data_IF_464470391000
#
_entry.id   IF_464470391000
#
_cell.length_a   1.000
_cell.length_b   1.000
_cell.length_c   1.000
_cell.angle_alpha   90.00
_cell.angle_beta   90.00
_cell.angle_gamma   90.00
#
_symmetry.space_group_name_H-M   'P 1'
#
loop_
_entity.id
_entity.type
_entity.pdbx_description
1 polymer ?
#
# COMPACT_ATOMS: atom_id res chain seq x y z
N UNK A 1 40.97 21.06 -16.52
CA UNK A 1 39.97 22.50 -16.11
C UNK A 1 39.35 21.70 -14.82
N UNK A 2 40.36 22.26 -14.29
CA UNK A 2 40.11 22.50 -12.17
C UNK A 2 40.37 24.19 -12.31
N UNK A 3 40.20 24.47 -11.20
CA UNK A 3 40.29 25.75 -10.52
C UNK A 3 39.31 26.81 -11.69
N UNK A 4 38.41 27.26 -10.66
CA UNK A 4 37.94 28.63 -10.22
C UNK A 4 36.98 28.63 -9.55
N UNK A 5 37.26 29.21 -8.46
CA UNK A 5 35.96 29.79 -7.32
C UNK A 5 35.99 30.04 -6.32
N UNK A 6 37.18 30.77 -5.82
CA UNK A 6 37.15 31.56 -4.40
C UNK A 6 37.59 32.28 -4.47
N UNK A 7 36.56 33.82 -3.53
CA UNK A 7 37.53 35.23 -3.35
C UNK A 7 36.25 35.90 -4.38
N UNK A 8 35.15 36.53 -3.89
CA UNK A 8 35.07 37.99 -3.86
C UNK A 8 34.45 38.34 -2.62
N UNK A 9 35.13 39.19 -1.63
CA UNK A 9 34.54 39.58 0.27
C UNK A 9 33.06 40.05 0.47
N UNK A 10 32.39 40.24 1.44
CA UNK A 10 31.88 41.58 1.72
C UNK A 10 32.07 42.89 1.49
N UNK A 11 31.11 43.75 1.28
CA UNK A 11 30.93 45.01 2.23
C UNK A 11 29.42 45.68 1.49
N UNK A 12 28.74 46.35 2.71
CA UNK A 12 27.94 47.29 2.27
C UNK A 12 26.12 47.38 1.33
N UNK A 13 25.50 47.38 2.75
CA UNK A 13 24.11 47.93 2.62
C UNK A 13 24.11 48.99 1.33
N UNK A 14 22.85 48.46 0.27
CA UNK A 14 22.46 49.73 -0.24
C UNK A 14 20.82 48.97 -0.84
N UNK A 15 19.85 49.49 0.14
CA UNK A 15 18.39 49.39 -1.24
C UNK A 15 17.98 49.50 -2.52
N UNK A 16 18.30 49.03 -3.10
CA UNK A 16 17.58 48.99 -4.23
C UNK A 16 16.28 47.93 -4.43
N UNK A 17 15.16 47.66 -5.47
CA UNK A 17 14.29 47.28 -5.07
C UNK A 17 14.86 46.42 -6.58
N UNK A 18 15.25 44.99 -6.40
CA UNK A 18 15.12 44.10 -6.91
C UNK A 18 14.09 43.45 -7.83
N UNK A 19 12.97 43.62 -7.91
CA UNK A 19 12.17 42.38 -8.58
C UNK A 19 11.93 42.84 -9.76
N UNK A 20 12.35 43.90 -10.71
CA UNK A 20 11.80 44.20 -12.15
C UNK A 20 13.12 43.62 -12.97
N UNK A 21 14.10 43.32 -12.45
CA UNK A 21 15.60 43.13 -13.00
C UNK A 21 15.84 41.60 -12.77
N UNK A 22 15.19 41.09 -12.01
CA UNK A 22 15.20 39.30 -11.83
C UNK A 22 14.03 39.12 -12.63
N UNK A 23 13.14 39.75 -12.81
CA UNK A 23 11.81 39.06 -13.64
C UNK A 23 12.48 39.61 -15.36
N UNK A 24 13.25 40.44 -15.69
CA UNK A 24 13.80 40.65 -17.23
C UNK A 24 14.81 39.67 -17.33
N UNK A 25 15.98 39.23 -16.39
CA UNK A 25 16.81 38.02 -16.86
C UNK A 25 15.97 37.12 -16.68
N UNK A 26 15.26 36.49 -16.21
CA UNK A 26 14.36 35.67 -16.32
C UNK A 26 13.29 34.99 -17.93
N UNK A 27 13.16 36.20 -18.35
CA UNK A 27 12.10 36.41 -19.61
C UNK A 27 13.52 36.31 -20.55
N UNK A 28 14.53 36.74 -20.47
CA UNK A 28 15.63 36.58 -21.23
C UNK A 28 16.42 35.30 -21.39
N UNK A 29 16.47 34.73 -20.34
CA UNK A 29 16.68 33.22 -20.21
C UNK A 29 15.99 32.35 -20.94
N UNK A 30 14.40 32.43 -20.76
CA UNK A 30 13.43 31.80 -21.24
C UNK A 30 13.21 31.87 -22.88
N UNK A 31 13.35 33.01 -23.18
CA UNK A 31 13.36 33.35 -24.81
C UNK A 31 14.74 32.73 -25.23
N UNK A 32 15.93 32.91 -25.05
CA UNK A 32 16.97 32.27 -25.20
C UNK A 32 16.85 30.89 -25.13
N UNK A 33 16.02 29.87 -24.49
CA UNK A 33 15.89 28.49 -24.59
C UNK A 33 14.87 27.77 -25.69
N UNK A 34 13.87 28.92 -25.97
CA UNK A 34 12.98 28.82 -26.63
C UNK A 34 13.83 29.15 -28.16
N UNK A 35 14.32 30.00 -28.05
CA UNK A 35 15.28 30.58 -29.51
C UNK A 35 16.06 28.89 -29.82
N UNK A 36 16.89 28.40 -28.97
CA UNK A 36 18.11 27.40 -29.12
C UNK A 36 17.39 26.18 -29.61
N UNK A 37 16.26 26.06 -28.18
CA UNK A 37 15.58 24.66 -28.92
C UNK A 37 14.40 25.14 -30.54
N UNK A 38 14.16 25.98 -30.48
CA UNK A 38 13.54 26.31 -32.00
C UNK A 38 14.82 26.29 -33.33
N UNK A 39 15.87 26.31 -33.00
CA UNK A 39 17.03 26.37 -33.65
C UNK A 39 17.04 25.01 -34.17
N UNK A 40 17.16 24.34 -33.00
CA UNK A 40 17.72 22.81 -32.92
C UNK A 40 16.51 21.74 -33.40
N UNK A 41 15.52 22.33 -33.55
CA UNK A 41 14.18 21.68 -34.07
C UNK A 41 13.99 21.95 -35.84
N UNK A 42 14.91 23.32 -36.46
CA UNK A 42 14.85 23.72 -37.39
C UNK A 42 16.42 22.95 -37.96
N UNK A 43 16.87 22.83 -36.94
CA UNK A 43 18.01 21.87 -37.66
C UNK A 43 17.70 19.86 -38.14
N UNK A 44 16.54 19.98 -37.41
CA UNK A 44 15.91 18.52 -37.44
C UNK A 44 14.72 17.83 -38.53
N UNK A 45 14.65 18.73 -39.38
CA UNK A 45 14.10 18.43 -40.81
C UNK A 45 14.74 17.27 -41.64
N UNK A 46 16.13 16.50 -41.15
CA UNK A 46 16.24 15.41 -41.53
C UNK A 46 15.81 14.23 -41.52
N UNK A 47 14.64 13.80 -42.29
CA UNK A 47 13.83 12.23 -42.12
C UNK A 47 14.99 11.39 -42.00
N UNK A 48 14.32 10.75 -41.02
CA UNK A 48 13.95 9.48 -41.06
C UNK A 48 14.53 8.44 -39.94
N UNK A 49 15.34 8.22 -39.46
CA UNK A 49 16.10 7.80 -38.09
C UNK A 49 15.64 8.12 -36.76
N UNK A 50 15.11 9.56 -36.57
CA UNK A 50 14.38 9.52 -34.98
C UNK A 50 12.89 9.39 -34.47
N UNK A 51 12.48 8.75 -35.83
CA UNK A 51 11.21 7.74 -35.82
C UNK A 51 11.76 6.33 -35.36
N UNK A 52 12.38 5.65 -35.46
CA UNK A 52 13.03 4.26 -35.23
C UNK A 52 13.61 4.44 -33.51
N UNK A 53 14.00 5.64 -32.98
CA UNK A 53 14.44 5.73 -31.71
C UNK A 53 13.61 6.10 -31.15
N UNK A 54 12.12 6.73 -31.24
CA UNK A 54 11.07 7.56 -30.83
C UNK A 54 10.00 5.83 -30.87
N UNK A 55 10.27 5.55 -31.83
CA UNK A 55 9.12 3.68 -31.58
C UNK A 55 9.63 2.81 -31.02
N UNK A 56 10.96 2.82 -30.54
CA UNK A 56 11.86 2.11 -29.96
C UNK A 56 11.62 2.13 -28.96
N UNK A 57 11.94 3.74 -28.32
CA UNK A 57 11.52 4.25 -26.81
C UNK A 57 10.30 3.97 -26.01
N UNK A 58 8.62 3.78 -27.47
CA UNK A 58 7.55 3.91 -27.13
C UNK A 58 7.14 2.19 -26.45
N UNK A 59 7.60 1.75 -27.57
CA UNK A 59 7.65 -0.10 -27.97
C UNK A 59 8.57 -0.59 -26.22
N UNK A 60 9.25 0.20 -25.98
CA UNK A 60 9.90 -0.50 -24.50
C UNK A 60 9.30 -0.11 -23.01
N UNK A 61 8.68 1.12 -23.74
CA UNK A 61 7.66 1.56 -22.35
C UNK A 61 6.65 0.52 -22.68
N UNK A 62 5.96 0.45 -23.79
CA UNK A 62 4.90 -0.72 -24.22
C UNK A 62 4.95 -2.22 -23.50
N UNK A 63 6.43 -2.14 -23.45
CA UNK A 63 6.80 -4.14 -23.28
C UNK A 63 6.83 -3.60 -21.75
N UNK A 64 7.35 -2.75 -20.96
CA UNK A 64 7.13 -2.81 -20.07
C UNK A 64 5.87 -1.87 -19.30
N UNK A 65 4.48 -2.23 -19.95
CA UNK A 65 3.08 -1.73 -19.86
C UNK A 65 2.10 -3.34 -19.84
N UNK A 66 3.39 -4.42 -20.07
CA UNK A 66 2.14 -5.85 -19.25
C UNK A 66 1.55 -5.84 -18.02
N UNK A 67 0.21 -5.83 -18.22
CA UNK A 67 -1.08 -5.16 -16.63
C UNK A 67 -0.55 -6.36 -15.94
N UNK A 68 0.31 -7.78 -15.89
CA UNK A 68 0.57 -9.01 -15.65
C UNK A 68 1.39 -9.88 -16.53
N UNK A 69 1.92 -10.71 -15.59
CA UNK A 69 2.83 -11.72 -16.06
C UNK A 69 2.53 -12.80 -15.25
N UNK A 70 2.50 -14.29 -16.18
CA UNK A 70 3.07 -15.57 -15.44
C UNK A 70 3.61 -16.08 -14.69
N UNK A 71 3.92 -16.67 -13.61
CA UNK A 71 4.43 -17.06 -13.00
C UNK A 71 5.00 -18.77 -13.88
N UNK A 72 6.06 -18.80 -13.58
CA UNK A 72 6.51 -20.47 -13.52
C UNK A 72 7.02 -20.54 -11.91
N UNK A 73 6.52 -21.95 -12.10
CA UNK A 73 6.82 -22.37 -10.70
C UNK A 73 8.21 -23.46 -10.88
N UNK A 74 9.35 -23.04 -9.72
CA UNK A 74 10.27 -23.92 -10.00
C UNK A 74 10.14 -25.41 -9.39
N UNK A 75 9.35 -25.07 -7.68
CA UNK A 75 9.13 -26.23 -7.31
C UNK A 75 7.38 -25.80 -6.36
N UNK A 76 6.93 -27.00 -6.22
CA UNK A 76 5.65 -27.32 -5.68
C UNK A 76 5.48 -28.01 -3.94
N UNK A 77 6.64 -29.43 -4.26
CA UNK A 77 6.40 -30.65 -4.07
C UNK A 77 6.28 -30.60 -2.43
N UNK A 78 5.40 -30.67 -1.89
CA UNK A 78 5.49 -31.07 -0.38
C UNK A 78 5.97 -31.71 0.56
N UNK A 79 6.87 -32.83 -0.36
CA UNK A 79 7.46 -34.19 0.31
C UNK A 79 8.67 -34.48 0.40
N UNK A 80 9.35 -34.16 1.41
CA UNK A 80 10.93 -34.65 1.36
C UNK A 80 11.51 -33.40 2.18
N UNK A 81 12.88 -33.38 2.53
CA UNK A 81 13.86 -32.04 3.06
C UNK A 81 13.65 -30.82 2.07
N UNK A 82 12.57 -31.22 1.00
CA UNK A 82 12.58 -29.87 0.23
C UNK A 82 11.31 -29.29 0.07
N UNK A 83 10.22 -29.15 1.28
CA UNK A 83 8.85 -28.54 1.63
C UNK A 83 9.16 -27.13 2.38
N UNK A 84 10.27 -26.69 1.20
CA UNK A 84 10.45 -24.66 1.92
C UNK A 84 9.41 -23.93 2.15
N UNK A 85 8.07 -24.44 1.75
CA UNK A 85 6.75 -24.17 1.25
C UNK A 85 5.67 -24.82 1.69
N UNK A 86 4.14 -24.26 2.65
CA UNK A 86 3.56 -25.42 3.06
C UNK A 86 2.55 -25.38 1.66
N UNK A 87 1.72 -26.75 2.06
CA UNK A 87 0.88 -27.20 1.45
C UNK A 87 0.19 -26.13 0.84
N UNK A 88 -0.09 -26.03 -0.39
CA UNK A 88 -0.86 -25.29 -1.14
C UNK A 88 -0.14 -23.53 -1.37
N UNK A 89 1.15 -23.93 -1.60
CA UNK A 89 2.09 -23.24 -1.91
C UNK A 89 3.28 -23.66 -2.74
N UNK A 90 4.02 -22.82 -3.31
CA UNK A 90 5.12 -23.11 -4.12
C UNK A 90 5.96 -22.05 -4.41
N UNK A 91 7.02 -22.36 -5.02
CA UNK A 91 8.36 -20.77 -4.89
C UNK A 91 8.47 -21.31 -6.79
N UNK A 92 8.14 -19.96 -6.67
CA UNK A 92 8.38 -19.26 -8.34
C UNK A 92 9.79 -19.55 -8.51
N UNK A 93 10.06 -18.74 -9.90
CA UNK A 93 11.54 -18.93 -10.49
C UNK A 93 11.98 -17.76 -9.96
N UNK A 94 11.87 -16.92 -8.97
CA UNK A 94 12.64 -16.02 -8.34
C UNK A 94 12.45 -16.34 -6.56
N UNK A 95 12.48 -17.69 -6.63
CA UNK A 95 12.00 -18.18 -5.34
C UNK A 95 11.55 -17.37 -4.28
N UNK A 96 10.38 -16.75 -4.85
CA UNK A 96 9.16 -16.29 -4.31
C UNK A 96 8.32 -17.39 -3.57
N UNK A 97 7.97 -17.60 -2.52
CA UNK A 97 6.41 -18.26 -1.89
C UNK A 97 5.70 -17.30 -2.93
N UNK A 98 4.88 -18.47 -3.27
CA UNK A 98 3.28 -18.09 -3.95
C UNK A 98 2.05 -18.71 -3.58
N UNK A 99 1.12 -18.17 -3.21
CA UNK A 99 -0.24 -19.14 -2.68
C UNK A 99 -0.62 -19.44 -3.90
N UNK A 100 -1.15 -21.03 -4.23
CA UNK A 100 -1.66 -21.61 -5.31
C UNK A 100 -3.07 -22.39 -5.53
N UNK A 101 -3.31 -21.71 -3.89
CA UNK A 101 -4.97 -22.59 -3.70
C UNK A 101 -5.09 -24.33 -3.46
N UNK A 102 -6.36 -24.67 -3.26
CA UNK A 102 -6.45 -26.24 -3.34
C UNK A 102 -6.99 -26.87 -4.73
N UNK A 103 -6.90 -26.49 -5.63
CA UNK A 103 -7.71 -27.18 -7.38
C UNK A 103 -6.48 -27.00 -8.13
N UNK A 104 -6.40 -28.70 -8.52
CA UNK A 104 -5.52 -28.89 -9.96
C UNK A 104 -4.08 -28.23 -9.80
N UNK A 105 -3.32 -29.37 -8.89
CA UNK A 105 -2.06 -29.04 -9.19
C UNK A 105 -0.70 -29.66 -10.07
N UNK A 106 -0.34 -29.11 -11.16
CA UNK A 106 0.33 -27.39 -10.93
C UNK A 106 -1.12 -26.71 -11.66
N UNK A 107 -1.66 -25.61 -10.93
CA UNK A 107 -2.00 -24.39 -11.85
C UNK A 107 -0.86 -24.15 -12.74
N UNK A 108 -1.67 -24.18 -13.89
CA UNK A 108 -0.39 -23.57 -15.18
C UNK A 108 0.17 -22.43 -15.35
N UNK A 109 -0.84 -21.53 -15.10
CA UNK A 109 -0.91 -19.52 -15.20
C UNK A 109 -1.72 -19.03 -13.85
N UNK A 110 -0.54 -19.15 -12.72
CA UNK A 110 -1.25 -17.47 -11.97
C UNK A 110 -0.87 -16.20 -12.64
N UNK A 111 -1.46 -15.54 -12.76
CA UNK A 111 -1.18 -13.89 -13.38
C UNK A 111 -0.99 -13.03 -12.29
N UNK A 112 0.44 -12.74 -12.09
CA UNK A 112 0.22 -11.66 -11.49
C UNK A 112 0.33 -9.93 -11.56
N UNK A 113 -0.19 -9.03 -11.22
CA UNK A 113 0.14 -8.01 -11.50
C UNK A 113 1.19 -7.36 -11.75
N UNK A 114 2.12 -6.42 -12.64
CA UNK A 114 3.60 -5.72 -12.51
C UNK A 114 3.11 -4.15 -11.57
N UNK A 115 3.71 -3.79 -11.33
CA UNK A 115 3.81 -2.78 -10.70
C UNK A 115 3.15 -1.53 -11.61
N UNK A 116 3.42 -1.20 -13.31
CA UNK A 116 2.20 -0.55 -13.82
C UNK A 116 0.93 -1.42 -14.29
N UNK A 117 0.87 -2.47 -13.85
CA UNK A 117 -0.66 -3.16 -13.76
C UNK A 117 -1.08 -2.84 -12.31
N UNK A 118 -0.45 -2.76 -11.46
CA UNK A 118 -1.02 -2.21 -10.38
C UNK A 118 -1.52 -0.43 -10.52
N UNK A 119 -0.55 0.63 -11.20
CA UNK A 119 -0.81 1.48 -11.18
C UNK A 119 -2.27 1.91 -12.14
N UNK A 120 -2.17 1.00 -13.44
CA UNK A 120 -3.22 1.10 -14.18
C UNK A 120 -4.65 0.64 -13.66
N UNK A 121 -4.88 -0.50 -12.74
CA UNK A 121 -5.50 -0.62 -12.21
C UNK A 121 -6.42 0.04 -11.40
N UNK A 122 -5.38 0.78 -10.44
CA UNK A 122 -6.05 1.32 -9.31
C UNK A 122 -6.14 3.03 -9.80
N UNK A 123 -5.64 3.25 -10.76
CA UNK A 123 -5.68 4.70 -11.43
C UNK A 123 -7.10 5.16 -11.30
N UNK A 124 -7.38 6.67 -10.81
CA UNK A 124 -8.73 7.35 -10.65
C UNK A 124 -9.36 6.24 -9.63
N UNK A 125 -8.98 5.86 -8.59
CA UNK A 125 -9.59 4.51 -7.61
C UNK A 125 -9.25 4.89 -6.37
N UNK A 126 -10.41 5.32 -5.21
CA UNK A 126 -10.11 5.62 -4.26
C UNK A 126 -10.48 3.90 -3.50
N UNK A 127 -9.94 3.51 -2.55
CA UNK A 127 -9.94 2.25 -1.93
C UNK A 127 -9.51 2.63 -0.62
N UNK A 128 -10.91 2.14 0.13
CA UNK A 128 -10.74 2.48 1.37
C UNK A 128 -10.83 0.73 2.30
N UNK A 129 -9.78 1.15 3.64
CA UNK A 129 -9.48 -0.25 4.31
C UNK A 129 -9.74 -0.24 5.87
N UNK A 130 -10.73 -0.37 6.03
CA UNK A 130 -11.27 -0.91 7.45
C UNK A 130 -10.75 -1.96 8.31
N UNK A 131 -10.11 -1.68 9.40
CA UNK A 131 -9.66 -2.99 10.02
C UNK A 131 -9.00 -2.75 11.16
N UNK A 132 -8.17 -3.41 11.53
CA UNK A 132 -7.27 -3.47 12.96
C UNK A 132 -5.62 -3.04 12.11
N UNK A 133 -4.50 -3.44 12.92
CA UNK A 133 -3.48 -3.59 13.04
C UNK A 133 -2.88 -4.66 11.89
N UNK A 134 -3.70 -5.70 11.50
CA UNK A 134 -3.25 -6.37 10.17
C UNK A 134 -3.95 -5.98 9.19
N UNK A 135 -4.81 -5.21 8.96
CA UNK A 135 -4.97 -5.06 7.44
C UNK A 135 -4.44 -3.31 7.59
N UNK A 136 -3.97 -2.23 8.45
CA UNK A 136 -2.79 -1.68 8.63
C UNK A 136 -1.37 -2.56 7.87
N UNK A 137 -1.33 -3.40 8.07
CA UNK A 137 0.26 -4.01 7.57
C UNK A 137 -0.02 -4.23 5.77
N UNK A 138 -1.33 -4.70 5.83
CA UNK A 138 -1.29 -4.55 4.19
C UNK A 138 -1.75 -3.49 3.24
N UNK A 139 -2.39 -3.07 4.15
CA UNK A 139 -2.35 -1.43 3.65
C UNK A 139 -0.92 -0.37 3.14
N UNK A 140 -0.23 -0.58 4.39
CA UNK A 140 1.34 -0.02 4.40
C UNK A 140 2.44 -1.05 3.67
N UNK A 141 2.05 -2.87 3.19
CA UNK A 141 2.77 -3.04 2.34
C UNK A 141 2.30 -2.52 0.75
N UNK A 142 0.79 -2.51 0.87
CA UNK A 142 0.84 -2.02 -0.35
C UNK A 142 1.24 -0.56 -0.92
N UNK A 143 0.78 0.30 -0.18
CA UNK A 143 1.31 1.95 -0.75
C UNK A 143 2.81 2.07 -0.55
N UNK A 144 3.52 0.94 -0.24
CA UNK A 144 5.73 0.88 -0.08
C UNK A 144 5.56 0.21 -1.48
N UNK A 145 4.52 -1.19 -1.89
CA UNK A 145 5.11 -1.34 -3.12
C UNK A 145 4.79 -0.35 -4.75
N UNK A 146 3.30 0.33 -3.98
CA UNK A 146 3.38 1.50 -5.21
C UNK A 146 4.48 2.65 -5.02
N UNK A 147 5.19 3.13 -3.91
CA UNK A 147 6.10 3.95 -4.22
C UNK A 147 7.58 3.52 -4.35
N UNK A 148 8.02 1.96 -4.18
CA UNK A 148 9.20 1.29 -4.35
C UNK A 148 8.95 0.84 -5.76
N UNK A 149 8.14 0.04 -6.06
CA UNK A 149 7.79 -0.62 -7.55
C UNK A 149 8.03 -2.26 -6.98
N UNK A 150 8.59 -2.29 -5.98
CA UNK A 150 9.17 -3.84 -5.39
C UNK A 150 8.17 -4.08 -4.09
N UNK A 151 7.82 -5.23 -3.47
CA UNK A 151 7.18 -5.59 -2.86
C UNK A 151 8.39 -6.02 -2.16
N UNK A 152 8.27 -5.52 -0.17
CA UNK A 152 9.47 -5.72 0.81
C UNK A 152 9.44 -7.28 1.03
N UNK A 153 11.04 -7.29 1.20
CA UNK A 153 11.62 -8.91 1.26
C UNK A 153 11.72 -8.92 2.83
N UNK A 154 11.05 -9.68 3.78
CA UNK A 154 11.28 -9.64 4.96
C UNK A 154 11.94 -10.88 5.73
N UNK A 155 12.29 -10.75 7.17
CA UNK A 155 13.13 -11.56 7.95
C UNK A 155 12.24 -13.37 7.63
N UNK A 156 10.95 -13.17 7.19
CA UNK A 156 9.98 -14.03 6.69
C UNK A 156 10.49 -15.32 4.75
N UNK A 157 11.27 -14.45 4.27
CA UNK A 157 12.19 -14.76 2.87
C UNK A 157 13.62 -15.78 3.58
N UNK A 158 13.89 -15.38 5.36
CA UNK A 158 15.15 -16.57 5.43
C UNK A 158 15.66 -17.71 5.30
N UNK A 159 14.66 -18.34 5.80
CA UNK A 159 14.54 -19.88 5.67
C UNK A 159 14.60 -20.20 3.84
N UNK A 160 13.86 -19.74 3.09
CA UNK A 160 14.23 -20.14 1.99
C UNK A 160 15.79 -19.55 1.22
N UNK A 161 16.12 -18.66 2.10
CA UNK A 161 17.36 -17.59 1.28
C UNK A 161 18.73 -18.95 1.92
N UNK A 162 18.29 -19.42 3.45
CA UNK A 162 19.34 -20.80 4.12
C UNK A 162 19.33 -21.48 3.38
N UNK A 163 18.06 -22.05 2.71
CA UNK A 163 18.01 -23.23 1.73
C UNK A 163 18.28 -23.79 0.50
N UNK A 164 18.43 -22.26 0.07
CA UNK A 164 18.89 -21.77 -1.26
C UNK A 164 20.38 -21.73 -1.21
N UNK A 165 21.47 -21.49 -0.36
CA UNK A 165 22.56 -20.99 -0.05
C UNK A 165 22.93 -19.41 -0.41
N UNK A 166 21.48 -18.77 -0.23
CA UNK A 166 21.50 -17.25 -0.96
C UNK A 166 22.05 -16.20 0.30
N UNK A 167 22.75 -15.66 0.11
CA UNK A 167 22.51 -14.32 1.25
C UNK A 167 21.81 -13.30 1.26
N UNK A 168 20.94 -13.62 2.15
CA UNK A 168 19.72 -12.65 3.07
C UNK A 168 19.59 -11.39 3.68
N UNK A 169 19.67 -10.20 3.38
CA UNK A 169 19.39 -9.26 4.53
C UNK A 169 17.61 -9.08 4.35
N UNK A 170 17.08 -8.98 5.37
CA UNK A 170 15.78 -8.03 5.78
C UNK A 170 15.95 -6.45 4.63
N UNK A 171 14.80 -6.00 3.73
CA UNK A 171 14.73 -4.85 3.55
C UNK A 171 15.09 -3.71 5.01
N UNK A 172 15.48 -2.62 4.18
CA UNK A 172 15.04 -1.66 5.40
C UNK A 172 13.46 -1.18 5.68
N UNK A 173 12.92 -1.18 4.57
CA UNK A 173 11.61 -1.14 4.96
C UNK A 173 10.13 -1.87 5.50
N UNK A 174 11.09 -3.42 6.17
CA UNK A 174 10.45 -4.15 6.62
C UNK A 174 9.38 -3.09 8.14
N UNK A 175 10.46 -2.30 8.86
CA UNK A 175 9.50 -1.85 9.77
C UNK A 175 8.35 -1.30 9.39
N UNK A 176 7.89 -1.04 8.23
CA UNK A 176 6.36 -0.75 8.43
C UNK A 176 5.31 -1.75 8.47
N UNK A 177 5.58 -2.63 8.36
CA UNK A 177 4.98 -4.13 8.31
C UNK A 177 5.57 -4.53 9.59
N UNK A 178 6.46 -4.23 10.37
CA UNK A 178 6.73 -4.99 11.95
C UNK A 178 7.14 -4.00 12.64
N UNK A 179 6.24 -2.71 13.41
CA UNK A 179 6.30 -1.89 13.88
C UNK A 179 7.81 -1.79 15.29
N UNK A 180 8.11 -3.35 15.46
CA UNK A 180 9.10 -3.47 16.55
C UNK A 180 10.23 -3.63 16.17
N UNK A 181 10.52 -3.38 14.69
CA UNK A 181 12.18 -3.93 14.09
C UNK A 181 13.01 -2.79 14.33
N UNK A 182 12.39 -1.80 14.58
CA UNK A 182 13.45 -0.45 15.10
C UNK A 182 13.45 -0.27 16.57
N UNK A 183 12.69 -1.01 17.45
CA UNK A 183 13.09 -0.60 18.23
C UNK A 183 12.28 0.98 18.81
N UNK A 184 11.68 1.49 19.24
CA UNK A 184 11.10 2.84 18.54
C UNK A 184 9.56 2.85 19.71
N UNK A 185 9.80 3.99 19.78
CA UNK A 185 8.10 4.40 20.60
C UNK A 185 6.93 4.05 19.15
N UNK A 186 5.86 3.83 19.76
CA UNK A 186 4.59 4.10 18.98
C UNK A 186 4.26 5.30 18.20
N UNK A 187 4.84 6.51 18.60
CA UNK A 187 4.64 7.67 18.22
C UNK A 187 5.69 8.14 17.37
N UNK A 188 7.16 7.80 17.29
CA UNK A 188 8.58 7.71 16.53
C UNK A 188 7.95 6.97 15.09
N UNK A 189 7.67 5.72 15.35
CA UNK A 189 6.77 4.97 14.59
C UNK A 189 6.00 5.59 13.20
N UNK A 190 5.06 6.54 14.01
CA UNK A 190 3.74 7.25 13.12
C UNK A 190 4.93 8.40 12.06
N UNK A 191 5.71 9.14 12.61
CA UNK A 191 6.63 10.06 12.31
C UNK A 191 7.35 9.36 11.34
N UNK A 192 7.93 8.63 11.65
CA UNK A 192 9.36 7.91 10.84
C UNK A 192 8.25 7.28 9.46
N UNK A 193 6.97 6.49 9.63
CA UNK A 193 6.34 5.77 8.50
C UNK A 193 5.43 6.77 7.84
N UNK A 194 5.15 7.38 8.51
CA UNK A 194 4.37 8.67 7.14
C UNK A 194 5.18 9.66 6.76
N UNK A 195 6.65 9.95 7.11
CA UNK A 195 7.71 10.17 6.30
C UNK A 195 8.25 9.63 5.08
N UNK A 196 7.75 8.28 5.19
CA UNK A 196 8.60 7.40 4.40
C UNK A 196 7.57 7.70 2.88
N UNK A 197 6.19 7.92 3.09
CA UNK A 197 5.23 8.04 2.22
C UNK A 197 4.75 10.03 1.65
N UNK A 198 5.54 10.67 0.92
CA UNK A 198 5.26 11.57 0.02
C UNK A 198 3.71 11.39 -0.19
N UNK A 199 2.91 12.32 0.20
CA UNK A 199 1.70 12.44 0.25
C UNK A 199 0.52 11.69 0.77
N UNK A 200 0.83 11.30 2.09
CA UNK A 200 0.12 10.45 3.09
C UNK A 200 0.29 11.79 4.10
N UNK A 201 -0.94 11.15 4.76
CA UNK A 201 -1.11 12.16 5.85
C UNK A 201 -1.72 10.89 7.08
N UNK A 202 -1.58 11.00 8.39
CA UNK A 202 -1.88 10.02 9.67
C UNK A 202 -2.62 11.23 10.94
N UNK A 203 -3.64 10.44 10.61
CA UNK A 203 -4.06 10.72 12.39
C UNK A 203 -3.69 9.96 13.16
N UNK A 204 -2.56 9.85 13.48
CA UNK A 204 -2.12 8.47 14.19
C UNK A 204 -1.14 9.11 15.35
N UNK A 205 -1.94 8.69 16.56
CA UNK A 205 -1.83 9.34 18.38
C UNK A 205 -1.83 8.08 19.14
N UNK A 206 -0.56 7.31 19.87
CA UNK A 206 -1.19 6.81 20.72
C UNK A 206 -0.64 7.24 22.26
N UNK A 207 -1.51 7.19 23.10
CA UNK A 207 -0.74 7.96 24.67
C UNK A 207 -0.18 6.96 25.03
N UNK A 208 1.07 7.53 25.68
CA UNK A 208 2.63 7.31 26.62
C UNK A 208 2.20 6.20 27.91
N UNK A 209 0.50 6.43 28.07
CA UNK A 209 -0.20 6.02 29.34
C UNK A 209 0.69 4.36 29.09
N UNK A 210 0.47 4.03 30.72
CA UNK A 210 1.12 2.34 31.21
C UNK A 210 -0.52 1.67 30.05
N UNK A 211 -0.21 0.86 29.33
CA UNK A 211 -1.10 0.08 28.58
C UNK A 211 -1.99 0.98 26.88
N UNK A 212 -2.25 0.18 26.36
CA UNK A 212 -2.81 0.10 25.06
C UNK A 212 -4.08 0.39 25.59
N UNK A 213 -5.05 1.77 24.83
CA UNK A 213 -6.26 1.68 25.40
C UNK A 213 -6.33 1.87 23.34
N UNK A 214 -7.65 1.42 23.06
CA UNK A 214 -8.31 1.79 21.85
C UNK A 214 -9.26 2.81 21.79
N UNK A 215 -9.76 3.38 22.88
CA UNK A 215 -10.42 4.57 23.15
C UNK A 215 -9.79 6.03 22.98
N UNK A 216 -8.31 5.36 22.84
CA UNK A 216 -7.61 7.09 22.70
C UNK A 216 -6.47 7.13 22.34
N UNK A 217 -6.71 5.97 20.73
CA UNK A 217 -5.77 5.68 20.23
C UNK A 217 -6.34 6.31 18.84
N UNK A 218 -5.52 6.88 18.21
CA UNK A 218 -6.19 7.15 16.11
C UNK A 218 -4.81 6.43 15.42
N UNK A 219 -5.09 5.83 14.74
CA UNK A 219 -4.56 5.61 13.57
C UNK A 219 -5.11 5.52 12.26
N UNK A 220 -5.37 6.63 12.17
CA UNK A 220 -6.00 6.73 10.30
C UNK A 220 -4.68 7.22 9.55
N UNK A 221 -4.99 6.56 8.06
CA UNK A 221 -3.96 7.13 7.29
C UNK A 221 -4.76 7.48 5.88
N UNK A 222 -3.97 8.30 5.26
CA UNK A 222 -4.29 8.99 3.85
C UNK A 222 -3.34 8.56 2.74
N UNK A 223 -3.30 7.82 1.80
CA UNK A 223 -2.04 8.29 0.62
C UNK A 223 -2.39 8.36 -0.38
N UNK A 224 -1.79 9.70 -1.42
CA UNK A 224 -2.13 9.78 -2.56
C UNK A 224 -1.03 9.06 -3.22
N UNK A 225 -0.90 8.69 -4.47
CA UNK A 225 -0.43 8.72 -5.34
C UNK A 225 -0.47 9.09 -6.82
N UNK A 226 0.01 9.96 -7.51
CA UNK A 226 0.09 10.22 -8.88
C UNK A 226 0.56 9.28 -10.12
N UNK A 227 -0.47 8.36 -11.15
CA UNK A 227 0.66 8.06 -11.47
C UNK A 227 0.00 8.14 -13.15
N UNK A 228 0.65 7.56 -14.21
CA UNK A 228 0.32 8.07 -15.89
C UNK A 228 -1.44 7.98 -15.97
N UNK A 229 -2.16 6.55 -15.20
CA UNK A 229 -3.35 6.45 -15.30
C UNK A 229 -4.24 7.26 -14.34
N UNK A 230 -3.81 7.78 -13.74
CA UNK A 230 -4.41 8.86 -12.49
C UNK A 230 -4.19 8.81 -11.39
N UNK A 231 -4.42 9.27 -10.37
CA UNK A 231 -4.83 9.09 -9.08
C UNK A 231 -5.00 8.18 -7.94
N UNK A 232 -4.11 7.42 -7.41
CA UNK A 232 -4.50 6.01 -6.67
C UNK A 232 -4.62 6.67 -5.37
N UNK A 233 -5.27 6.74 -4.76
CA UNK A 233 -6.14 7.34 -3.49
C UNK A 233 -6.62 5.93 -2.43
N UNK A 234 -5.75 5.59 -1.41
CA UNK A 234 -5.28 4.71 -0.40
C UNK A 234 -5.98 5.18 1.01
N UNK A 235 -7.36 4.67 1.24
CA UNK A 235 -7.78 5.19 3.20
C UNK A 235 -7.53 3.75 3.75
N UNK A 236 -6.96 4.05 5.12
CA UNK A 236 -6.98 3.22 6.45
C UNK A 236 -7.77 3.66 7.32
N UNK A 237 -8.83 3.50 7.63
CA UNK A 237 -9.20 3.61 8.87
C UNK A 237 -9.29 2.08 9.80
N UNK A 238 -9.25 2.68 11.02
CA UNK A 238 -8.68 2.06 12.59
C UNK A 238 -9.44 1.47 12.67
N UNK A 239 -10.39 0.06 13.11
CA UNK A 239 -10.88 -0.52 13.79
C UNK A 239 -10.34 -1.65 14.74
N UNK A 240 -10.95 -1.17 15.97
CA UNK A 240 -10.15 -1.77 17.09
C UNK A 240 -11.40 -2.46 18.42
N UNK A 241 -11.66 -3.36 18.23
CA UNK A 241 -12.68 -4.01 18.95
C UNK A 241 -14.45 -3.52 18.85
N UNK A 242 -14.68 -3.06 16.98
CA UNK A 242 -15.84 -2.33 16.60
C UNK A 242 -16.07 -1.10 17.09
N UNK A 243 -14.94 -0.33 17.91
CA UNK A 243 -14.40 0.96 17.69
C UNK A 243 -13.69 1.83 17.28
N UNK A 244 -14.07 2.66 16.02
CA UNK A 244 -13.37 3.99 14.95
C UNK A 244 -13.44 4.72 15.49
N UNK A 245 -12.23 5.84 15.80
CA UNK A 245 -12.29 6.69 15.98
C UNK A 245 -11.52 7.80 14.87
N UNK A 246 -12.05 9.22 14.77
CA UNK A 246 -11.09 9.60 13.73
C UNK A 246 -11.63 11.20 14.27
N UNK A 247 -10.12 11.74 14.06
CA UNK A 247 -9.83 13.60 14.38
C UNK A 247 -10.82 14.44 13.30
N UNK A 248 -11.36 15.42 13.96
CA UNK A 248 -12.25 16.51 13.14
C UNK A 248 -11.48 17.09 11.86
N UNK A 249 -10.12 16.48 12.22
CA UNK A 249 -9.27 17.52 11.16
C UNK A 249 -8.95 16.76 10.11
N UNK A 250 -9.14 15.37 10.31
CA UNK A 250 -8.74 14.51 9.18
C UNK A 250 -9.86 14.51 8.05
N UNK A 251 -9.35 13.76 6.45
CA UNK A 251 -10.54 13.99 6.01
C UNK A 251 -10.92 12.48 6.32
N UNK A 252 -12.48 12.45 5.83
CA UNK A 252 -13.25 13.47 5.11
C UNK A 252 -13.46 14.98 5.43
N UNK A 253 -13.56 15.25 6.91
CA UNK A 253 -14.25 16.43 7.72
C UNK A 253 -13.39 17.22 7.44
N UNK A 254 -12.56 17.24 6.83
CA UNK A 254 -11.34 18.68 6.20
C UNK A 254 -10.51 17.83 4.93
N UNK A 255 -10.27 19.29 3.91
CA UNK A 255 -9.71 18.57 3.01
C UNK A 255 -7.81 18.13 2.65
N UNK A 256 -7.56 17.50 2.01
CA UNK A 256 -6.14 16.78 2.28
C UNK A 256 -5.23 17.99 2.54
N UNK A 257 -5.21 19.32 1.78
CA UNK A 257 -4.51 20.27 1.83
C UNK A 257 -3.90 20.27 3.38
N UNK A 258 -3.33 21.53 3.32
CA UNK A 258 -2.53 21.26 4.58
C UNK A 258 -3.18 21.97 5.36
N UNK A 259 -3.06 21.84 6.69
CA UNK A 259 -4.64 22.33 7.75
C UNK A 259 -3.40 22.04 9.03
N UNK A 260 -2.98 23.67 9.36
CA UNK A 260 -2.61 23.81 11.08
C UNK A 260 -3.03 22.94 11.98
N UNK A 261 -4.20 23.01 12.39
CA UNK A 261 -5.10 21.93 12.80
C UNK A 261 -4.72 20.55 12.77
N UNK A 262 -4.48 20.35 11.66
CA UNK A 262 -3.95 18.59 12.16
C UNK A 262 -3.62 18.12 12.83
N UNK A 263 -3.53 16.89 13.42
CA UNK A 263 -2.87 16.03 13.86
C UNK A 263 -1.26 16.05 13.38
N UNK A 264 -0.60 16.48 14.11
CA UNK A 264 1.00 15.75 13.50
C UNK A 264 1.09 14.00 13.62
N UNK A 265 1.22 13.48 12.88
CA UNK A 265 1.82 12.45 12.86
C UNK A 265 2.64 12.09 14.55
N UNK A 266 2.25 10.98 15.24
CA UNK A 266 3.11 10.94 16.63
C UNK A 266 2.79 11.65 17.97
N UNK A 267 2.06 13.27 17.39
CA UNK A 267 1.76 14.04 18.51
C UNK A 267 0.06 15.08 17.84
N UNK A 268 -0.82 14.29 18.84
CA UNK A 268 -2.09 15.30 18.27
C UNK A 268 -2.49 16.33 20.15
N UNK A 269 -2.28 17.66 19.70
CA UNK A 269 -2.43 18.41 20.40
C UNK A 269 -4.43 18.72 20.58
N UNK A 270 -5.06 18.70 19.02
CA UNK A 270 -6.53 19.12 19.22
C UNK A 270 -6.99 17.52 19.14
N UNK A 271 -7.20 16.63 19.89
CA UNK A 271 -7.99 15.54 19.99
C UNK A 271 -9.73 15.55 19.75
N UNK A 272 -10.46 16.97 19.18
CA UNK A 272 -11.48 16.67 18.85
C UNK A 272 -12.01 15.80 18.12
N UNK A 273 -12.86 14.84 18.84
CA UNK A 273 -13.23 13.70 17.64
C UNK A 273 -14.25 13.88 16.34
N UNK A 274 -14.11 13.81 15.66
CA UNK A 274 -14.61 14.22 14.43
C UNK A 274 -16.00 13.23 14.06
N UNK A 275 -16.07 12.29 14.41
CA UNK A 275 -16.29 10.78 14.65
C UNK A 275 -16.14 9.52 15.31
N UNK A 276 -16.97 8.73 15.75
CA UNK A 276 -16.51 8.09 16.64
C UNK A 276 -18.19 7.00 16.57
N UNK A 277 -17.46 5.67 15.99
CA UNK A 277 -18.80 4.29 15.89
C UNK A 277 -18.12 3.29 15.82
N UNK A 278 -18.76 1.87 15.70
CA UNK A 278 -18.57 1.19 14.85
C UNK A 278 -18.39 1.05 13.31
N UNK A 279 -18.52 -0.73 13.32
CA UNK A 279 -18.02 -1.35 11.30
C UNK A 279 -18.76 -0.70 10.94
N UNK A 280 -20.09 -0.39 10.83
CA UNK A 280 -21.63 -0.13 10.52
C UNK A 280 -21.83 1.31 10.44
N UNK A 281 -21.59 1.68 11.34
CA UNK A 281 -21.35 3.57 11.52
C UNK A 281 -20.61 4.12 10.44
N UNK A 282 -19.51 3.76 10.50
CA UNK A 282 -18.16 4.40 9.64
C UNK A 282 -18.67 3.99 8.02
N UNK A 283 -19.36 2.70 7.67
CA UNK A 283 -19.50 2.24 6.48
C UNK A 283 -20.35 3.24 5.90
N UNK A 284 -22.18 3.44 6.97
CA UNK A 284 -22.95 4.52 6.27
C UNK A 284 -22.57 6.12 6.64
N UNK A 285 -21.44 5.87 7.66
CA UNK A 285 -21.97 8.05 8.05
C UNK A 285 -20.69 8.33 6.96
N UNK A 286 -19.41 7.79 7.41
CA UNK A 286 -18.23 8.17 6.33
C UNK A 286 -17.41 7.29 5.37
N UNK A 287 -17.69 6.63 5.24
CA UNK A 287 -16.90 5.89 4.05
C UNK A 287 -17.60 6.40 2.72
N UNK A 288 -18.70 7.27 2.09
CA UNK A 288 -19.23 7.77 1.28
C UNK A 288 -18.56 8.92 0.73
N UNK A 289 -18.35 9.60 2.25
CA UNK A 289 -17.82 10.70 2.19
C UNK A 289 -16.51 10.67 1.55
N UNK A 290 -15.47 10.03 1.38
CA UNK A 290 -14.22 9.68 0.68
C UNK A 290 -13.97 9.52 -0.94
N UNK A 291 -15.64 9.43 -1.34
CA UNK A 291 -16.06 8.68 -2.30
C UNK A 291 -15.13 7.67 -3.34
N UNK A 292 -15.50 6.99 -2.04
CA UNK A 292 -14.56 5.67 -2.49
C UNK A 292 -14.92 4.94 -3.93
N UNK A 293 -14.18 4.01 -4.47
CA UNK A 293 -14.64 2.74 -5.33
C UNK A 293 -15.15 1.75 -5.10
N UNK A 294 -13.98 1.39 -4.18
CA UNK A 294 -13.55 0.19 -3.35
C UNK A 294 -14.00 0.31 -1.82
N UNK A 295 -14.00 -0.39 -0.97
CA UNK A 295 -14.16 -0.74 0.24
C UNK A 295 -13.90 -2.13 0.65
N UNK A 296 -13.52 -2.14 2.14
CA UNK A 296 -12.07 -3.24 2.52
C UNK A 296 -12.67 -3.42 3.54
N UNK A 297 -13.64 -4.28 4.08
CA UNK A 297 -13.73 -4.12 6.16
C UNK A 297 -13.49 -5.41 6.38
N UNK A 298 -13.01 -5.03 7.79
CA UNK A 298 -12.94 -6.57 8.86
C UNK A 298 -13.16 -6.08 10.14
N UNK A 299 -13.62 -6.63 11.04
CA UNK A 299 -14.32 -6.69 12.02
C UNK A 299 -13.35 -5.85 13.68
N UNK A 300 -12.16 -6.08 13.17
CA UNK A 300 -11.52 -5.33 14.35
C UNK A 300 -10.67 -6.77 14.82
N UNK A 301 -10.84 -7.06 15.76
CA UNK A 301 -9.84 -8.00 16.87
C UNK A 301 -10.36 -9.48 16.66
N UNK A 302 -11.60 -8.99 17.22
CA UNK A 302 -12.86 -10.29 17.10
C UNK A 302 -13.55 -10.54 15.79
N UNK A 303 -13.77 -11.59 15.39
CA UNK A 303 -14.71 -12.09 14.43
C UNK A 303 -16.34 -11.33 14.83
N UNK A 304 -16.97 -10.48 14.44
CA UNK A 304 -18.03 -10.12 14.06
C UNK A 304 -18.80 -10.04 12.67
N UNK A 305 -20.02 -11.56 12.53
CA UNK A 305 -20.32 -11.00 11.09
C UNK A 305 -20.73 -9.99 10.76
N UNK A 306 -20.12 -9.50 9.87
CA UNK A 306 -20.35 -7.91 9.18
C UNK A 306 -21.00 -8.19 7.58
N UNK A 307 -21.54 -9.52 7.03
CA UNK A 307 -21.74 -9.67 5.92
C UNK A 307 -22.70 -9.54 5.53
N UNK A 308 -23.85 -9.30 6.18
CA UNK A 308 -25.40 -8.53 5.63
C UNK A 308 -25.01 -7.07 5.44
N UNK A 309 -24.18 -6.33 6.53
CA UNK A 309 -24.02 -4.95 6.42
C UNK A 309 -23.31 -4.58 5.04
N UNK A 310 -22.29 -5.62 4.98
CA UNK A 310 -21.17 -4.92 3.72
C UNK A 310 -21.85 -5.13 2.64
N UNK A 311 -23.09 -6.71 2.43
CA UNK A 311 -23.60 -6.33 1.25
C UNK A 311 -24.54 -5.66 0.97
N UNK A 312 -25.47 -5.02 1.91
CA UNK A 312 -26.51 -4.08 1.95
C UNK A 312 -25.94 -2.72 1.62
N UNK A 313 -24.83 -2.21 2.10
CA UNK A 313 -23.99 -1.03 1.83
C UNK A 313 -23.72 -1.04 0.21
N UNK A 314 -22.85 -2.30 -0.26
CA UNK A 314 -22.93 -2.63 -1.48
C UNK A 314 -23.78 -1.93 -2.44
N UNK A 315 -25.30 -2.90 -1.82
CA UNK A 315 -26.22 -2.66 -2.75
C UNK A 315 -27.01 -0.91 -2.67
N UNK A 316 -26.86 -0.78 -1.75
CA UNK A 316 -26.91 1.03 -1.59
C UNK A 316 -26.52 1.83 -2.48
N UNK A 317 -24.82 1.95 -2.31
CA UNK A 317 -24.33 2.23 -3.41
C UNK A 317 -23.72 1.53 -3.86
N UNK A 318 -24.60 1.33 -5.15
CA UNK A 318 -23.91 0.75 -6.68
C UNK A 318 -22.84 1.11 -7.15
N UNK A 319 -21.85 2.06 -7.04
CA UNK A 319 -20.71 2.69 -7.02
C UNK A 319 -19.30 2.39 -6.24
N UNK A 320 -19.47 2.28 -5.20
CA UNK A 320 -18.75 1.59 -4.73
C UNK A 320 -18.87 -0.24 -4.27
N UNK A 321 -17.66 -0.92 -4.30
CA UNK A 321 -17.71 -2.40 -4.38
C UNK A 321 -17.14 -2.60 -3.11
N UNK A 322 -17.66 -2.91 -2.09
CA UNK A 322 -17.67 -3.90 -0.86
C UNK A 322 -17.16 -5.08 -0.76
N UNK A 323 -16.12 -5.60 0.10
CA UNK A 323 -15.43 -6.96 0.34
C UNK A 323 -15.32 -7.01 2.40
N UNK A 324 -15.76 -8.12 2.41
CA UNK A 324 -15.49 -8.22 4.40
C UNK A 324 -14.07 -8.87 3.55
N UNK A 325 -13.17 -8.93 4.59
CA UNK A 325 -11.95 -9.24 4.93
C UNK A 325 -11.58 -9.98 6.11
N UNK A 326 -11.65 -11.30 6.04
CA UNK A 326 -11.28 -12.06 7.12
C UNK A 326 -10.06 -12.44 7.74
N UNK A 327 -9.59 -12.24 9.06
CA UNK A 327 -8.16 -12.53 9.97
C UNK A 327 -7.59 -13.18 9.05
N UNK A 328 -6.28 -13.39 9.56
CA UNK A 328 -5.27 -14.62 9.44
C UNK A 328 -5.49 -15.15 10.22
N UNK A 329 -5.04 -16.32 10.06
CA UNK A 329 -4.99 -17.47 11.18
C UNK A 329 -3.48 -17.13 12.36
N UNK A 330 -4.06 -17.51 13.06
CA UNK A 330 -3.37 -16.94 14.84
C UNK A 330 -2.17 -18.16 14.73
N UNK A 331 -0.63 -17.99 14.98
CA UNK A 331 0.53 -18.80 15.62
C UNK A 331 -0.30 -19.78 16.59
N UNK A 332 -1.32 -19.31 17.50
CA UNK A 332 -1.56 -20.24 18.62
C UNK A 332 -2.48 -21.13 19.05
N UNK A 333 -3.01 -21.92 19.42
CA UNK A 333 -4.21 -22.68 20.30
C UNK A 333 -4.72 -21.28 21.26
N UNK A 334 -4.40 -20.84 21.81
CA UNK A 334 -4.56 -19.80 23.29
C UNK A 334 -5.88 -19.11 23.01
N UNK A 335 -6.12 -18.98 21.06
CA UNK A 335 -7.73 -18.25 21.18
C UNK A 335 -8.42 -19.45 20.61
N UNK A 336 -9.80 -19.77 21.23
CA UNK A 336 -10.58 -20.46 21.16
C UNK A 336 -10.77 -21.05 19.41
N UNK A 337 -10.50 -21.88 19.18
CA UNK A 337 -10.65 -22.48 17.53
C UNK A 337 -12.25 -22.53 17.18
N UNK A 338 -13.23 -21.64 17.93
CA UNK A 338 -14.53 -21.24 17.53
C UNK A 338 -14.57 -19.84 16.85
N UNK A 339 -13.55 -19.34 17.41
CA UNK A 339 -12.95 -17.74 16.54
C UNK A 339 -12.11 -18.12 15.40
N UNK A 340 -11.72 -18.63 14.84
CA UNK A 340 -11.06 -19.00 13.52
C UNK A 340 -12.56 -18.58 12.37
N UNK A 341 -11.96 -18.05 11.32
CA UNK A 341 -12.67 -17.23 10.61
C UNK A 341 -13.57 -18.10 9.69
N UNK A 342 -14.78 -18.91 9.63
CA UNK A 342 -15.34 -19.29 8.59
C UNK A 342 -16.62 -18.93 7.28
N UNK A 343 -16.05 -18.99 6.13
CA UNK A 343 -16.86 -18.12 5.19
C UNK A 343 -17.91 -18.55 5.28
N UNK A 344 -18.21 -20.09 5.43
CA UNK A 344 -19.63 -20.86 5.42
C UNK A 344 -20.04 -20.34 6.53
N UNK A 345 -20.07 -20.08 7.31
CA UNK A 345 -20.91 -19.56 8.74
C UNK A 345 -21.37 -17.79 8.69
N UNK A 346 -20.75 -16.86 7.35
CA UNK A 346 -21.22 -15.97 7.10
C UNK A 346 -22.83 -16.06 6.46
N UNK A 347 -23.65 -15.16 7.56
CA UNK A 347 -24.95 -14.75 7.22
C UNK A 347 -25.81 -14.41 5.93
N UNK A 348 -24.63 -13.83 5.15
CA UNK A 348 -25.13 -13.19 3.86
C UNK A 348 -23.89 -13.91 3.25
N UNK A 349 -24.45 -13.56 1.91
CA UNK A 349 -23.04 -14.10 0.67
C UNK A 349 -23.03 -12.48 0.46
N UNK A 350 -21.83 -12.30 0.51
CA UNK A 350 -21.10 -11.04 0.73
C UNK A 350 -19.43 -11.19 -0.23
N UNK A 351 -18.97 -10.29 -0.74
CA UNK A 351 -17.76 -10.43 -1.51
C UNK A 351 -16.79 -10.44 -0.52
N UNK A 352 -15.87 -11.77 -0.72
CA UNK A 352 -14.95 -11.95 0.71
C UNK A 352 -13.77 -12.04 -0.34
N UNK A 353 -12.68 -11.40 0.72
CA UNK A 353 -11.02 -11.61 0.57
C UNK A 353 -10.60 -12.61 1.81
N UNK A 354 -10.43 -13.65 1.51
CA UNK A 354 -10.26 -14.62 2.48
C UNK A 354 -8.74 -14.85 2.94
N UNK A 355 -8.21 -13.85 4.03
CA UNK A 355 -7.16 -14.12 4.30
C UNK A 355 -7.00 -15.55 4.92
N UNK A 356 -7.72 -16.26 5.98
CA UNK A 356 -7.60 -17.39 6.70
C UNK A 356 -7.41 -18.51 6.19
N UNK A 357 -7.64 -18.82 4.49
CA UNK A 357 -7.19 -19.82 3.88
C UNK A 357 -5.78 -19.91 3.64
N UNK A 358 -5.29 -18.38 3.36
CA UNK A 358 -3.86 -18.40 2.63
C UNK A 358 -2.75 -18.86 3.46
N UNK A 359 -4.03 -18.18 5.08
CA UNK A 359 -2.42 -18.49 6.19
C UNK A 359 -2.57 -19.51 7.02
N UNK A 360 -3.27 -20.19 6.29
CA UNK A 360 -3.68 -22.09 7.44
C UNK A 360 -2.10 -22.69 6.97
N UNK A 361 -1.72 -23.04 7.99
CA UNK A 361 -0.91 -23.75 8.57
C UNK A 361 0.65 -23.18 7.82
N UNK A 362 0.78 -22.10 7.55
CA UNK A 362 2.18 -21.50 7.17
C UNK A 362 2.67 -21.33 8.06
N UNK A 363 4.42 -21.15 8.15
CA UNK A 363 5.43 -21.30 9.05
C UNK A 363 5.39 -20.40 9.94
N UNK A 364 5.72 -20.51 11.30
CA UNK A 364 5.53 -19.28 12.30
C UNK A 364 7.17 -17.89 11.68
N UNK A 365 7.73 -18.31 11.51
CA UNK A 365 8.63 -17.47 10.92
C UNK A 365 7.87 -16.53 9.48
N UNK A 366 6.86 -16.52 8.88
CA UNK A 366 6.15 -15.15 8.36
C UNK A 366 5.32 -14.70 9.14
N UNK A 367 5.23 -15.15 10.24
CA UNK A 367 4.87 -13.99 11.64
C UNK A 367 5.57 -13.39 12.02
N UNK A 368 5.53 -11.45 12.82
CA UNK A 368 6.89 -11.19 14.05
C UNK A 368 6.23 -11.55 15.00
N UNK A 369 5.12 -11.95 15.33
CA UNK A 369 4.33 -12.18 16.71
C UNK A 369 3.46 -13.51 16.35
N UNK A 370 2.32 -13.26 17.35
CA UNK A 370 1.43 -14.54 17.44
C UNK A 370 0.29 -13.94 16.37
N UNK A 371 0.19 -12.73 15.73
CA UNK A 371 -1.25 -12.12 14.83
C UNK A 371 -0.97 -11.65 13.85
N UNK A 372 0.50 -11.16 13.93
CA UNK A 372 0.42 -10.04 12.69
C UNK A 372 1.95 -10.83 11.34
N UNK A 373 0.90 -11.00 10.05
CA UNK A 373 1.70 -11.67 8.96
C UNK A 373 3.04 -10.76 8.71
N UNK A 374 4.16 -11.10 7.96
CA UNK A 374 4.88 -10.52 7.74
C UNK A 374 4.93 -10.10 5.90
N UNK A 375 6.03 -10.25 5.02
CA UNK A 375 5.93 -9.52 3.42
C UNK A 375 5.07 -10.73 2.75
N UNK A 376 5.58 -11.67 3.21
CA UNK A 376 5.14 -12.34 1.82
C UNK A 376 3.40 -12.74 2.03
N UNK A 377 2.58 -12.81 2.85
CA UNK A 377 1.17 -12.91 3.14
C UNK A 377 0.60 -11.70 2.64
N UNK A 378 1.03 -10.51 3.18
CA UNK A 378 1.08 -9.31 2.84
C UNK A 378 1.02 -8.69 1.34
N UNK A 379 1.65 -9.74 0.71
CA UNK A 379 2.04 -9.29 -1.15
C UNK A 379 0.97 -10.34 -2.02
N UNK A 380 0.79 -11.66 -1.27
CA UNK A 380 0.07 -11.96 -1.73
C UNK A 380 -1.60 -11.80 -1.43
N UNK A 381 -2.01 -11.48 -0.53
CA UNK A 381 -3.24 -10.74 -0.25
C UNK A 381 -3.32 -9.05 -1.15
N UNK A 382 -2.24 -8.42 -1.36
CA UNK A 382 -2.34 -7.20 -2.12
C UNK A 382 -3.05 -7.87 -3.68
N UNK A 383 -2.33 -8.87 -4.48
CA UNK A 383 -2.56 -9.79 -5.27
C UNK A 383 -3.91 -10.20 -5.93
N UNK A 384 -4.41 -10.85 -4.87
CA UNK A 384 -5.97 -11.07 -4.55
C UNK A 384 -7.06 -9.71 -4.41
N UNK A 385 -6.51 -8.81 -3.50
CA UNK A 385 -7.48 -7.89 -3.67
C UNK A 385 -7.30 -6.77 -5.08
N UNK A 386 -6.15 -6.94 -5.88
CA UNK A 386 -6.37 -6.00 -7.24
C UNK A 386 -6.91 -7.06 -8.33
N UNK A 387 -6.79 -8.02 -7.66
CA UNK A 387 -7.50 -9.38 -8.93
C UNK A 387 -8.94 -9.32 -8.73
N UNK A 388 -9.46 -8.72 -7.62
CA UNK A 388 -11.10 -8.45 -7.57
C UNK A 388 -11.17 -6.94 -8.11
N UNK A 389 -10.36 -6.30 -7.87
CA UNK A 389 -10.70 -4.63 -8.65
C UNK A 389 -10.70 -4.86 -10.12
N UNK A 390 -9.58 -5.74 -10.95
CA UNK A 390 -9.22 -5.55 -11.79
C UNK A 390 -9.26 -6.93 -12.75
N UNK A 391 -10.24 -7.96 -12.28
CA UNK A 391 -9.88 -9.89 -13.11
C UNK A 391 -9.30 -9.30 -14.41
N UNK A 392 -8.43 -10.12 -14.17
CA UNK A 392 -7.48 -10.79 -15.12
C UNK A 392 -8.35 -11.80 -16.23
N UNK A 393 -8.91 -11.28 -17.42
CA UNK A 393 -10.14 -12.48 -18.39
C UNK A 393 -8.80 -12.89 -18.67
N UNK A 394 -8.87 -14.34 -18.15
CA UNK A 394 -7.76 -15.75 -19.01
C UNK A 394 -8.62 -15.91 -19.70
N UNK A 395 -8.64 -15.35 -21.20
CA UNK A 395 -9.48 -16.43 -22.49
C UNK A 395 -8.65 -17.54 -22.42
N UNK A 396 -9.20 -19.22 -21.84
CA UNK A 396 -8.79 -20.15 -22.04
C UNK A 396 -9.46 -20.66 -23.49
#
# INVERSE_FOLDING_TARGET
>A
MMELFTSVGSIAKRRCSNREVVVSIAYLVFALCIFVLSKEFHLLNGTAEISGVFDDAIKDRSKNLTKSYELDYESCKASGVDSLVPENWCLDSNNVPRYVGKEDWPPRNIHRYTHGGYEKCLGNKTLVFIGDSRVRYQFMSLASYLQSKEFMKCEDYSMIAEAKNITFSPDPKCFLVNERFLNISWNQWYEDTTAEFPGSLCDCYRSNKKGFKPDSTFENRFFKKPTPFGEITLVYIQNFLDDVTMNKHFPPFTSFEPNPQRCKPGNCLDRTIGFQGNLSAILWNIVPKFNPTHVFANSGWTFVDYSCEVRDFSRHYPGIKSYLISHPSMLEKVYNPSLEFDATKLQCDSDLIDRTAMTKNVPKNWYWDRAHVLSILNEEWNHLLVGKICPIKTYY
#
